data_IF_333137375745
#
_entry.id   IF_333137375745
#
_cell.length_a   1.000
_cell.length_b   1.000
_cell.length_c   1.000
_cell.angle_alpha   90.00
_cell.angle_beta   90.00
_cell.angle_gamma   90.00
#
_symmetry.space_group_name_H-M   'P 1'
#
loop_
_entity.id
_entity.type
_entity.pdbx_description
1 polymer ?
#
# COMPACT_ATOMS: atom_id res chain seq x y z
N UNK A 1 4.86 11.72 -32.44
CA UNK A 1 5.10 11.61 -30.99
C UNK A 1 6.80 11.72 -30.42
N UNK A 2 7.55 11.20 -30.78
CA UNK A 2 8.95 11.70 -30.79
C UNK A 2 9.35 12.93 -31.22
N UNK A 3 8.65 13.22 -32.28
CA UNK A 3 8.76 15.04 -33.03
C UNK A 3 8.41 16.14 -32.13
N UNK A 4 6.74 15.59 -31.77
CA UNK A 4 6.34 16.38 -30.81
C UNK A 4 6.60 16.38 -29.53
N UNK A 5 7.05 16.21 -28.62
CA UNK A 5 7.49 16.09 -27.40
C UNK A 5 6.44 15.64 -26.14
N UNK A 6 5.37 14.85 -26.76
CA UNK A 6 3.75 14.94 -25.91
C UNK A 6 3.89 14.08 -24.71
N UNK A 7 5.32 12.64 -24.64
CA UNK A 7 5.69 12.18 -23.84
C UNK A 7 5.98 13.03 -22.22
N UNK A 8 6.11 14.38 -22.11
CA UNK A 8 6.73 15.17 -20.92
C UNK A 8 5.52 15.43 -19.93
N UNK A 9 4.30 15.12 -20.99
CA UNK A 9 2.86 15.79 -19.98
C UNK A 9 2.47 14.58 -19.84
N UNK A 10 2.35 13.13 -20.05
CA UNK A 10 1.64 11.88 -20.11
C UNK A 10 2.46 11.28 -19.24
N UNK A 11 3.91 11.24 -18.61
CA UNK A 11 4.25 10.91 -17.19
C UNK A 11 3.71 11.49 -15.96
N UNK A 12 3.62 12.88 -15.71
CA UNK A 12 3.12 13.45 -15.05
C UNK A 12 1.37 13.11 -14.54
N UNK A 13 0.88 12.95 -15.55
CA UNK A 13 -0.66 12.47 -15.30
C UNK A 13 -0.75 10.97 -14.91
N UNK A 14 0.25 10.10 -15.47
CA UNK A 14 0.05 9.09 -15.10
C UNK A 14 0.57 8.55 -13.69
N UNK A 15 1.47 9.50 -13.38
CA UNK A 15 2.04 9.67 -11.20
C UNK A 15 0.75 10.28 -11.01
N UNK A 16 0.13 11.81 -11.25
CA UNK A 16 -1.33 12.13 -10.83
C UNK A 16 -2.54 10.84 -10.23
N UNK A 17 -2.47 9.84 -11.25
CA UNK A 17 -3.33 9.16 -11.09
C UNK A 17 -2.95 7.83 -10.73
N UNK A 18 -2.31 7.24 -10.61
CA UNK A 18 -1.44 6.30 -9.69
C UNK A 18 -1.71 6.96 -8.26
N UNK A 19 -0.84 8.02 -7.84
CA UNK A 19 -1.33 8.81 -6.49
C UNK A 19 -2.37 9.20 -6.11
N UNK A 20 -3.74 9.59 -7.20
CA UNK A 20 -4.95 9.81 -6.68
C UNK A 20 -5.54 8.18 -6.06
N UNK A 21 -5.36 7.17 -7.08
CA UNK A 21 -6.12 5.79 -6.63
C UNK A 21 -5.04 5.49 -5.59
N UNK A 22 -3.89 5.64 -5.24
CA UNK A 22 -3.12 5.21 -4.03
C UNK A 22 -4.18 5.91 -2.87
N UNK A 23 -3.98 7.05 -2.74
CA UNK A 23 -4.67 7.54 -1.83
C UNK A 23 -6.24 7.83 -1.60
N UNK A 24 -7.09 7.15 -2.81
CA UNK A 24 -8.35 6.75 -2.54
C UNK A 24 -8.66 5.84 -1.44
N UNK A 25 -9.70 6.73 -0.66
CA UNK A 25 -10.43 5.76 0.72
C UNK A 25 -10.81 4.64 0.27
N UNK A 26 -11.57 4.97 -0.99
CA UNK A 26 -12.59 3.44 -1.39
C UNK A 26 -13.17 4.03 -2.63
N UNK A 27 -12.96 3.10 -3.78
CA UNK A 27 -13.12 2.65 -4.85
C UNK A 27 -14.36 2.34 -5.51
N UNK A 28 -16.05 2.64 -5.76
CA UNK A 28 -17.08 1.98 -5.82
C UNK A 28 -16.62 0.62 -6.84
N UNK A 29 -17.15 -0.62 -6.69
CA UNK A 29 -16.88 -1.60 -7.66
C UNK A 29 -17.80 -1.43 -9.22
N UNK A 30 -18.80 -0.36 -8.74
CA UNK A 30 -19.37 0.22 -9.74
C UNK A 30 -19.03 1.54 -11.00
N UNK A 31 -17.96 1.61 -10.76
CA UNK A 31 -17.25 2.77 -11.00
C UNK A 31 -16.58 2.50 -12.28
N UNK A 32 -16.61 3.34 -13.11
CA UNK A 32 -16.03 2.74 -14.71
C UNK A 32 -14.57 3.41 -14.24
N UNK A 33 -13.94 4.41 -13.78
CA UNK A 33 -12.60 5.11 -13.52
C UNK A 33 -11.80 4.06 -13.77
N UNK A 34 -11.29 2.79 -13.03
CA UNK A 34 -10.12 2.16 -13.44
C UNK A 34 -10.49 1.75 -14.60
N UNK A 35 -11.82 1.00 -15.00
CA UNK A 35 -11.63 0.49 -16.32
C UNK A 35 -11.45 1.37 -17.89
N UNK A 36 -12.13 3.01 -17.63
CA UNK A 36 -11.67 3.87 -19.22
C UNK A 36 -9.99 4.25 -18.65
N UNK A 37 -9.21 4.47 -17.42
CA UNK A 37 -8.01 4.50 -17.40
C UNK A 37 -7.75 3.51 -17.81
N UNK A 38 -7.54 1.97 -17.65
CA UNK A 38 -6.99 1.05 -18.48
C UNK A 38 -7.25 1.17 -19.98
N UNK A 39 -8.17 1.57 -20.24
CA UNK A 39 -8.22 1.63 -22.04
C UNK A 39 -7.60 3.07 -22.61
N UNK A 40 -7.44 3.75 -21.54
CA UNK A 40 -6.98 5.04 -22.68
C UNK A 40 -5.08 4.49 -22.11
N UNK A 41 -4.57 4.15 -20.83
CA UNK A 41 -3.38 3.87 -20.86
C UNK A 41 -2.56 2.49 -21.77
N UNK A 42 -3.79 1.42 -22.13
CA UNK A 42 -3.42 0.49 -23.12
C UNK A 42 -3.36 1.09 -24.77
N UNK A 43 -3.77 2.04 -24.60
CA UNK A 43 -2.89 3.11 -25.96
C UNK A 43 -1.68 3.13 -26.29
N UNK A 44 -0.87 3.50 -25.27
CA UNK A 44 0.42 3.98 -24.83
C UNK A 44 1.33 2.43 -24.96
N UNK A 45 0.54 1.47 -24.97
CA UNK A 45 1.86 0.24 -25.14
C UNK A 45 2.32 -0.01 -26.35
N UNK A 46 2.06 1.13 -27.43
CA UNK A 46 2.47 1.12 -28.76
C UNK A 46 4.00 2.32 -28.73
N UNK A 47 4.18 2.55 -27.32
CA UNK A 47 5.02 4.02 -27.50
C UNK A 47 7.12 3.36 -27.53
N UNK A 48 7.38 4.33 -27.45
CA UNK A 48 9.20 3.45 -27.28
C UNK A 48 9.51 3.08 -25.89
N UNK A 49 10.06 2.30 -25.90
CA UNK A 49 10.77 2.12 -24.27
C UNK A 49 11.28 3.16 -24.02
N UNK A 50 11.77 4.02 -22.81
CA UNK A 50 10.62 3.15 -21.42
C UNK A 50 9.27 3.40 -21.05
N UNK A 51 8.29 3.99 -21.98
CA UNK A 51 7.06 4.80 -21.72
C UNK A 51 6.51 3.34 -21.52
N UNK A 52 6.58 2.31 -22.85
CA UNK A 52 5.53 1.22 -23.37
C UNK A 52 5.61 0.49 -21.56
N UNK A 53 6.68 0.36 -20.98
CA UNK A 53 7.10 -0.27 -19.51
C UNK A 53 6.30 0.33 -18.68
N UNK A 54 6.58 1.34 -18.38
CA UNK A 54 6.02 2.50 -17.43
C UNK A 54 4.17 2.16 -17.41
N UNK A 55 3.88 2.26 -18.61
CA UNK A 55 1.86 1.60 -18.68
C UNK A 55 1.69 0.58 -18.62
N UNK A 56 2.76 -0.63 -19.03
CA UNK A 56 2.59 -1.83 -18.35
C UNK A 56 2.25 -2.27 -16.97
N UNK A 57 3.11 -1.23 -15.96
CA UNK A 57 3.38 -1.31 -15.12
C UNK A 57 1.68 -0.68 -14.38
N UNK A 58 1.54 0.22 -15.04
CA UNK A 58 0.11 0.91 -14.55
C UNK A 58 -1.07 0.27 -14.35
N UNK A 59 -0.80 -0.34 -15.95
CA UNK A 59 -1.91 -1.70 -16.41
C UNK A 59 -1.68 -2.65 -15.37
N UNK A 60 -1.22 -2.98 -14.88
CA UNK A 60 -0.45 -4.22 -13.55
C UNK A 60 -1.27 -3.79 -12.77
N UNK A 61 -0.98 -2.64 -12.32
CA UNK A 61 -1.68 -1.64 -10.63
C UNK A 61 -2.89 -1.69 -11.06
N UNK A 62 -3.60 -1.01 -12.05
CA UNK A 62 -5.31 -1.57 -12.35
C UNK A 62 -6.20 -2.05 -12.12
N UNK A 63 -5.24 -3.53 -13.01
CA UNK A 63 -5.70 -5.23 -12.93
C UNK A 63 -5.57 -5.33 -11.09
N UNK A 64 -4.65 -5.21 -10.79
CA UNK A 64 -4.97 -5.77 -9.13
C UNK A 64 -5.56 -4.74 -8.15
N UNK A 65 -5.82 -3.43 -8.32
CA UNK A 65 -6.77 -2.67 -7.49
C UNK A 65 -8.44 -2.97 -7.86
N UNK A 66 -8.35 -3.61 -9.73
CA UNK A 66 -9.97 -4.15 -9.84
C UNK A 66 -9.84 -5.14 -8.89
N UNK A 67 -9.40 -5.86 -8.97
CA UNK A 67 -9.59 -7.32 -8.24
C UNK A 67 -9.31 -7.03 -6.94
N UNK A 68 -8.42 -6.70 -5.99
CA UNK A 68 -8.65 -7.02 -4.60
C UNK A 68 -8.01 -4.68 -4.52
N UNK A 69 -9.10 -4.54 -4.06
CA UNK A 69 -9.04 -2.98 -3.63
C UNK A 69 -7.83 -2.40 -2.26
N UNK A 70 -7.08 -1.68 -2.82
CA UNK A 70 -6.35 -1.09 -1.86
C UNK A 70 -5.21 -1.77 -1.85
N UNK A 71 -4.83 -3.01 -2.79
CA UNK A 71 -3.24 -3.90 -2.89
C UNK A 71 -2.39 -2.95 -2.59
N UNK A 72 -1.89 -1.94 -3.62
CA UNK A 72 -1.15 -1.23 -3.81
C UNK A 72 -0.23 -0.46 -2.85
N UNK A 73 -1.61 0.03 -2.33
CA UNK A 73 -1.27 0.90 -0.67
C UNK A 73 -0.33 -0.42 0.21
N UNK A 74 -1.49 -1.69 0.33
CA UNK A 74 -1.07 -2.51 1.03
C UNK A 74 0.38 -2.66 0.96
N UNK A 75 0.41 -3.37 -0.33
CA UNK A 75 2.03 -3.75 -0.84
C UNK A 75 3.30 -2.89 -0.39
N UNK A 76 2.95 -1.43 -0.82
CA UNK A 76 4.03 -0.30 -0.42
C UNK A 76 4.42 -0.39 0.87
N UNK A 77 3.02 0.26 1.99
CA UNK A 77 3.30 0.37 2.97
C UNK A 77 3.96 -0.86 3.97
N UNK A 78 3.48 -2.03 3.67
CA UNK A 78 4.24 -3.60 4.02
C UNK A 78 5.58 -3.57 3.84
N UNK A 79 6.22 -2.77 2.42
CA UNK A 79 7.40 -2.89 1.71
C UNK A 79 8.09 -2.06 2.71
N UNK A 80 7.38 -1.08 3.24
CA UNK A 80 8.38 -0.17 3.60
C UNK A 80 8.55 -0.03 4.87
N UNK A 81 7.65 -0.63 5.31
CA UNK A 81 7.70 -0.81 6.84
C UNK A 81 8.49 -2.08 7.20
N UNK A 82 8.57 -3.13 6.16
CA UNK A 82 9.55 -4.21 6.54
C UNK A 82 8.72 -5.41 7.68
N UNK A 83 7.18 -5.79 6.95
CA UNK A 83 6.10 -6.53 7.76
C UNK A 83 6.41 -7.79 6.96
N UNK A 84 6.95 -8.78 7.64
CA UNK A 84 6.86 -9.82 6.86
C UNK A 84 5.82 -10.63 6.42
N UNK A 85 5.30 -11.33 5.15
CA UNK A 85 4.49 -12.44 4.69
C UNK A 85 5.06 -13.99 4.69
N UNK A 86 3.72 -14.49 4.80
CA UNK A 86 4.69 -15.99 4.13
C UNK A 86 4.87 -16.37 3.27
N UNK A 87 4.30 -15.67 1.86
CA UNK A 87 4.38 -15.58 0.68
C UNK A 87 4.66 -14.86 0.10
N UNK A 88 5.66 -13.41 0.47
CA UNK A 88 5.80 -12.37 -0.69
C UNK A 88 6.87 -11.69 -0.16
N UNK A 89 7.90 -12.00 -0.70
CA UNK A 89 9.34 -11.67 0.01
C UNK A 89 9.78 -10.60 -0.90
N UNK A 90 8.91 -8.79 -0.86
CA UNK A 90 9.74 -8.35 -1.97
C UNK A 90 10.28 -6.95 -0.97
N UNK A 91 11.41 -6.82 -0.54
CA UNK A 91 12.39 -5.63 0.18
C UNK A 91 12.29 -4.72 -1.06
N UNK A 92 12.51 -3.18 -0.58
CA UNK A 92 12.79 -2.37 -2.02
C UNK A 92 13.23 -1.67 -0.63
N UNK A 93 14.92 -1.47 -0.42
CA UNK A 93 15.71 -0.57 -0.20
C UNK A 93 16.20 0.95 -0.47
N UNK A 94 15.69 1.62 -0.51
CA UNK A 94 16.61 2.94 -1.28
C UNK A 94 17.35 3.72 -0.26
N UNK A 95 18.72 3.27 -0.92
CA UNK A 95 19.98 4.01 -0.28
C UNK A 95 20.20 5.08 -0.72
N UNK A 96 20.88 6.13 0.01
CA UNK A 96 21.10 7.38 -0.31
C UNK A 96 22.56 7.49 0.03
N UNK A 97 23.19 7.79 -0.64
CA UNK A 97 25.04 7.47 -0.24
C UNK A 97 25.19 9.91 -0.92
N UNK A 98 25.27 10.26 0.73
CA UNK A 98 25.56 11.63 0.72
C UNK A 98 26.52 11.87 1.38
N UNK A 99 27.70 12.89 0.76
CA UNK A 99 28.32 13.67 1.43
C UNK A 99 28.30 14.48 2.71
N UNK A 100 28.55 14.21 3.96
CA UNK A 100 28.54 14.42 4.98
C UNK A 100 28.87 16.66 4.96
N UNK A 101 29.57 16.69 4.14
CA UNK A 101 30.66 17.87 3.94
C UNK A 101 29.53 18.64 3.48
N UNK A 102 28.98 18.33 2.19
CA UNK A 102 28.00 18.89 0.93
C UNK A 102 26.11 19.17 1.80
N UNK A 103 25.85 18.29 2.99
CA UNK A 103 25.06 18.26 3.55
C UNK A 103 24.47 19.23 4.31
N UNK A 104 23.80 20.20 4.80
CA UNK A 104 23.13 20.68 5.88
C UNK A 104 23.10 20.22 7.06
N UNK A 105 23.30 20.48 8.02
CA UNK A 105 23.17 20.17 9.58
C UNK A 105 21.64 19.69 10.16
N UNK A 106 20.94 20.70 9.55
CA UNK A 106 19.06 20.30 9.96
C UNK A 106 19.04 19.40 8.89
N UNK A 107 19.34 18.52 7.85
CA UNK A 107 19.23 17.72 7.17
C UNK A 107 18.98 16.04 7.76
N UNK A 108 20.75 16.47 7.94
CA UNK A 108 21.13 15.56 8.81
C UNK A 108 20.60 14.78 9.96
N UNK A 109 20.11 16.04 10.82
CA UNK A 109 19.00 15.78 12.01
C UNK A 109 17.88 15.44 11.87
N UNK A 110 17.10 15.80 10.95
CA UNK A 110 15.79 15.30 10.38
C UNK A 110 16.25 13.91 10.20
N UNK A 111 17.33 13.26 9.46
CA UNK A 111 17.44 12.18 9.20
C UNK A 111 17.47 10.91 10.04
N UNK A 112 18.21 11.51 10.87
CA UNK A 112 18.60 10.99 12.26
C UNK A 112 17.12 10.81 13.51
N UNK A 113 16.51 11.71 13.05
CA UNK A 113 15.26 11.63 14.26
C UNK A 113 14.40 10.33 13.49
N UNK A 114 14.17 10.42 12.42
CA UNK A 114 13.51 9.76 10.79
C UNK A 114 13.88 8.28 11.59
N UNK A 115 15.33 8.35 11.41
CA UNK A 115 16.15 7.07 11.75
C UNK A 115 16.07 6.44 13.25
N UNK A 116 15.55 7.24 14.35
CA UNK A 116 15.82 6.72 15.86
C UNK A 116 14.16 6.49 16.12
N UNK A 117 13.17 6.83 15.27
CA UNK A 117 11.88 6.79 15.53
C UNK A 117 11.37 4.75 14.56
N UNK A 118 11.16 4.14 15.46
CA UNK A 118 10.50 3.28 15.29
C UNK A 118 9.07 3.05 14.96
N UNK A 119 8.31 3.08 14.17
CA UNK A 119 6.51 3.36 14.42
C UNK A 119 6.41 2.02 14.56
N UNK A 120 5.25 2.00 15.57
CA UNK A 120 5.27 1.15 16.60
C UNK A 120 4.33 0.09 15.34
N UNK A 121 4.94 -1.35 15.24
CA UNK A 121 4.18 -2.27 14.95
C UNK A 121 3.01 -1.94 14.83
N UNK A 122 2.13 -2.28 16.12
CA UNK A 122 0.76 -2.11 16.66
C UNK A 122 0.01 -1.09 15.74
N UNK A 123 0.61 0.04 15.62
CA UNK A 123 -0.17 1.26 15.24
C UNK A 123 -0.46 0.97 13.48
N UNK A 124 0.61 0.42 12.98
CA UNK A 124 0.69 0.21 11.58
C UNK A 124 -0.22 -1.09 11.18
N UNK A 125 -0.16 -2.14 12.06
CA UNK A 125 -1.16 -3.22 11.75
C UNK A 125 -2.81 -2.59 11.47
N UNK A 126 -3.07 -1.49 12.52
CA UNK A 126 -4.47 -1.29 12.91
C UNK A 126 -5.36 -0.21 11.52
N UNK A 127 -3.63 0.71 11.48
CA UNK A 127 -3.91 1.51 10.28
C UNK A 127 -4.28 0.63 9.42
N UNK A 128 -3.01 -0.59 8.70
CA UNK A 128 -3.76 -1.46 7.26
C UNK A 128 -4.55 -2.19 7.38
N UNK A 129 -4.93 -2.64 8.71
CA UNK A 129 -6.85 -3.23 8.98
C UNK A 129 -7.64 -2.16 8.25
N UNK A 130 -7.60 -0.96 8.94
CA UNK A 130 -8.40 -0.17 8.46
C UNK A 130 -8.73 0.26 7.09
N UNK A 131 -7.64 0.30 6.75
CA UNK A 131 -7.52 0.49 5.33
C UNK A 131 -7.79 -0.25 4.24
N UNK A 132 -8.00 -1.65 4.68
CA UNK A 132 -8.15 -2.88 4.11
C UNK A 132 -9.70 -3.16 4.01
N UNK A 133 -10.29 -3.06 5.05
CA UNK A 133 -11.73 -2.76 5.70
C UNK A 133 -12.35 -1.99 4.52
N UNK A 134 -11.58 -0.65 4.74
CA UNK A 134 -12.59 0.55 4.24
C UNK A 134 -12.17 0.96 2.58
N UNK A 135 -10.99 -0.06 1.60
CA UNK A 135 -11.21 -0.01 0.47
C UNK A 135 -11.79 -1.25 0.07
N UNK A 136 -11.98 -2.20 0.99
CA UNK A 136 -13.23 -3.36 0.47
C UNK A 136 -14.59 -2.67 0.23
N UNK A 137 -15.31 -2.34 1.51
CA UNK A 137 -16.42 -2.16 1.71
C UNK A 137 -16.80 -0.93 1.82
N UNK A 138 -16.19 -0.08 1.78
CA UNK A 138 -16.30 1.20 1.36
C UNK A 138 -17.29 2.05 2.92
N UNK A 139 -18.37 2.73 2.58
CA UNK A 139 -18.73 3.30 3.56
C UNK A 139 -20.03 2.41 4.21
N UNK A 140 -20.08 0.93 3.75
CA UNK A 140 -20.53 -0.10 4.69
C UNK A 140 -19.75 -0.44 5.88
N UNK A 141 -18.58 -0.05 5.98
CA UNK A 141 -17.92 -0.43 6.75
C UNK A 141 -17.39 0.56 7.87
N UNK A 142 -18.32 0.79 9.43
CA UNK A 142 -18.03 1.93 10.61
C UNK A 142 -16.70 2.12 10.88
N UNK A 143 -15.65 2.54 10.19
CA UNK A 143 -14.30 3.05 11.16
C UNK A 143 -13.95 3.44 12.67
N UNK A 144 -15.01 4.17 12.69
CA UNK A 144 -15.15 4.88 14.07
C UNK A 144 -15.72 3.90 15.26
N UNK A 145 -16.41 2.48 14.96
CA UNK A 145 -16.49 1.22 16.13
C UNK A 145 -15.26 0.11 15.75
N UNK A 146 -14.48 0.02 14.34
CA UNK A 146 -13.60 -0.63 14.01
C UNK A 146 -12.42 -0.39 14.90
N UNK A 147 -12.20 1.32 14.93
CA UNK A 147 -10.77 1.38 15.31
C UNK A 147 -10.14 0.92 16.92
N UNK A 148 -11.33 1.71 17.40
CA UNK A 148 -11.41 0.87 19.18
C UNK A 148 -11.06 -0.12 19.37
N UNK A 149 -11.63 -1.31 18.46
CA UNK A 149 -11.30 -2.76 18.64
C UNK A 149 -10.06 -2.76 18.08
N UNK A 150 -9.50 -2.38 17.25
CA UNK A 150 -8.29 -3.02 16.44
C UNK A 150 -7.25 -3.01 17.75
N UNK A 151 -7.65 -1.33 18.27
CA UNK A 151 -6.79 -0.67 19.30
C UNK A 151 -6.49 -1.94 20.42
N UNK A 152 -7.60 -2.02 20.88
CA UNK A 152 -8.22 -2.92 22.01
C UNK A 152 -6.87 -4.39 22.01
N UNK A 153 -6.68 -5.01 21.25
CA UNK A 153 -6.39 -6.29 20.43
C UNK A 153 -4.62 -6.39 20.55
N UNK A 154 -4.06 -7.64 21.40
CA UNK A 154 -2.73 -7.86 21.44
C UNK A 154 -2.25 -7.91 19.95
N UNK A 155 -1.18 -7.42 19.79
CA UNK A 155 -0.13 -7.40 18.67
C UNK A 155 0.18 -8.68 18.09
N UNK A 156 -0.14 -9.63 18.88
CA UNK A 156 0.06 -11.04 18.48
C UNK A 156 -1.41 -11.48 17.63
N UNK A 157 -2.47 -11.47 18.24
CA UNK A 157 -3.98 -11.60 17.76
C UNK A 157 -4.16 -10.76 15.96
N UNK A 158 -3.32 -9.06 16.41
CA UNK A 158 -3.34 -8.05 15.50
C UNK A 158 -2.37 -9.03 13.93
N UNK A 159 -1.38 -8.92 14.30
CA UNK A 159 -0.71 -9.82 13.04
C UNK A 159 -1.02 -11.05 12.40
N UNK A 160 -1.90 -11.69 13.30
CA UNK A 160 -2.45 -13.30 12.66
C UNK A 160 -3.81 -12.42 11.92
N UNK A 161 -4.46 -11.66 12.05
CA UNK A 161 -5.66 -11.08 11.66
C UNK A 161 -5.10 -10.40 10.27
N UNK A 162 -4.01 -9.84 10.25
CA UNK A 162 -3.44 -9.36 9.31
C UNK A 162 -3.01 -9.85 8.14
N UNK A 163 -1.99 -11.02 8.94
CA UNK A 163 -1.63 -12.07 8.21
C UNK A 163 -2.85 -12.56 7.24
N UNK A 164 -3.50 -13.49 7.88
CA UNK A 164 -4.83 -13.75 7.08
C UNK A 164 -5.57 -13.06 5.88
N UNK A 165 -5.45 -11.22 6.32
CA UNK A 165 -6.59 -10.53 5.60
C UNK A 165 -5.45 -10.21 4.25
N UNK A 166 -4.34 -10.13 4.46
CA UNK A 166 -3.07 -10.04 3.43
C UNK A 166 -3.45 -10.62 2.73
N UNK A 167 -3.01 -12.38 3.09
CA UNK A 167 -3.16 -13.24 2.05
C UNK A 167 -4.24 -13.97 1.60
N UNK A 168 -5.38 -13.43 1.61
CA UNK A 168 -6.75 -13.24 0.74
C UNK A 168 -6.90 -12.11 0.06
N UNK A 169 -6.22 -10.68 0.16
CA UNK A 169 -6.18 -9.85 -0.70
C UNK A 169 -5.24 -9.95 -1.62
N UNK A 170 -3.85 -11.34 -1.66
CA UNK A 170 -2.88 -11.27 -2.44
C UNK A 170 -3.58 -12.36 -3.60
N UNK A 171 -4.06 -13.78 -2.90
CA UNK A 171 -4.95 -14.10 -3.52
C UNK A 171 -6.21 -13.55 -4.52
N UNK A 172 -6.92 -12.74 -4.13
CA UNK A 172 -7.51 -11.81 -4.52
C UNK A 172 -6.93 -11.34 -6.09
N UNK A 173 -6.04 -10.55 -6.04
CA UNK A 173 -5.27 -10.11 -6.83
C UNK A 173 -4.68 -11.05 -7.64
N UNK A 174 -4.12 -12.34 -7.31
CA UNK A 174 -3.37 -13.65 -8.35
C UNK A 174 -5.03 -14.36 -9.03
N UNK A 175 -6.35 -13.41 -8.88
CA UNK A 175 -7.23 -14.54 -10.13
C UNK A 175 -7.36 -13.90 -10.83
N UNK A 176 -7.92 -14.44 -11.80
CA UNK A 176 -8.36 -13.96 -13.43
C UNK A 176 -9.97 -13.64 -13.63
N UNK A 177 -10.95 -13.45 -12.46
CA UNK A 177 -11.86 -12.41 -12.75
C UNK A 177 -11.94 -11.78 -11.40
N UNK A 178 -11.87 -9.95 -12.26
CA UNK A 178 -12.24 -9.17 -10.72
C UNK A 178 -13.48 -9.36 -10.41
N UNK A 179 -14.31 -9.94 -10.60
CA UNK A 179 -15.91 -9.63 -9.84
C UNK A 179 -15.69 -10.81 -8.62
N UNK A 180 -15.53 -11.95 -9.45
CA UNK A 180 -15.30 -12.97 -8.42
C UNK A 180 -14.24 -12.80 -7.46
N UNK A 181 -13.17 -12.35 -7.75
CA UNK A 181 -12.11 -12.12 -6.81
C UNK A 181 -12.50 -10.94 -5.59
N UNK A 182 -13.41 -10.06 -6.18
CA UNK A 182 -13.63 -9.17 -4.96
C UNK A 182 -14.54 -9.50 -3.97
N UNK A 183 -15.74 -10.63 -4.61
CA UNK A 183 -17.08 -11.19 -3.92
C UNK A 183 -15.99 -12.37 -3.01
N UNK A 184 -15.06 -12.93 -3.19
CA UNK A 184 -14.33 -13.89 -2.15
C UNK A 184 -13.66 -13.31 -1.09
N UNK A 185 -12.77 -12.13 -1.82
CA UNK A 185 -12.43 -11.15 -0.46
C UNK A 185 -13.05 -10.73 0.12
N UNK A 186 -13.90 -10.39 0.11
CA UNK A 186 -15.38 -9.79 0.58
C UNK A 186 -15.76 -10.76 1.80
N UNK A 187 -15.82 -11.66 1.13
CA UNK A 187 -16.80 -12.98 2.03
C UNK A 187 -15.42 -13.53 3.21
N UNK A 188 -14.30 -13.26 2.80
CA UNK A 188 -12.97 -13.31 4.28
C UNK A 188 -12.92 -12.62 4.84
N UNK A 189 -13.20 -11.12 4.51
CA UNK A 189 -12.95 -9.91 5.17
C UNK A 189 -14.21 -10.48 6.27
N UNK A 190 -15.35 -10.64 5.65
CA UNK A 190 -16.47 -10.72 6.34
C UNK A 190 -16.36 -11.53 7.63
N UNK A 191 -16.17 -12.83 7.27
CA UNK A 191 -15.55 -14.31 8.45
C UNK A 191 -14.57 -13.70 9.41
N UNK A 192 -13.43 -13.11 8.79
CA UNK A 192 -12.29 -12.80 9.77
C UNK A 192 -13.30 -11.29 11.08
N UNK A 193 -13.95 -10.32 10.54
CA UNK A 193 -14.41 -9.50 10.76
C UNK A 193 -15.40 -10.85 12.33
N UNK A 194 -16.56 -11.22 11.76
CA UNK A 194 -17.23 -12.01 12.70
C UNK A 194 -16.43 -12.84 13.68
N UNK A 195 -14.78 -13.58 13.27
CA UNK A 195 -13.86 -14.59 14.21
C UNK A 195 -13.27 -13.01 15.23
N UNK A 196 -13.72 -11.67 14.63
CA UNK A 196 -12.60 -11.05 15.63
C UNK A 196 -13.54 -9.89 16.37
N UNK A 197 -14.72 -10.39 16.51
CA UNK A 197 -15.89 -9.75 17.27
C UNK A 197 -16.32 -8.46 16.71
N UNK A 198 -16.01 -7.87 15.18
CA UNK A 198 -15.74 -6.74 15.09
C UNK A 198 -17.32 -6.16 14.61
N UNK A 199 -17.99 -5.00 14.62
CA UNK A 199 -18.99 -4.46 14.23
C UNK A 199 -19.58 -5.56 12.65
N UNK A 200 -20.69 -5.97 12.81
CA UNK A 200 -21.05 -6.27 11.34
C UNK A 200 -21.13 -4.86 10.33
N UNK A 201 -20.72 -5.73 9.43
CA UNK A 201 -20.31 -4.94 8.10
C UNK A 201 -21.42 -4.70 7.05
N UNK A 202 -22.34 -3.83 7.39
CA UNK A 202 -23.77 -3.85 7.07
C UNK A 202 -23.88 -4.21 5.44
N UNK A 203 -25.17 -5.27 5.64
CA UNK A 203 -25.73 -5.48 4.14
C UNK A 203 -26.27 -4.59 3.62
N UNK A 204 -26.43 -4.91 2.72
CA UNK A 204 -27.00 -3.61 1.62
C UNK A 204 -28.61 -3.85 2.05
N UNK A 205 -29.00 -2.57 2.13
CA UNK A 205 -30.66 -2.43 2.39
C UNK A 205 -30.74 -0.72 3.24
N UNK A 206 -30.26 -0.85 4.49
CA UNK A 206 -31.03 0.70 5.83
C UNK A 206 -29.76 1.19 6.52
N UNK A 207 -28.59 0.46 6.67
CA UNK A 207 -27.81 1.53 7.61
C UNK A 207 -27.27 2.96 6.92
N UNK A 208 -27.66 3.74 8.38
CA UNK A 208 -26.68 4.66 7.28
C UNK A 208 -25.26 4.90 7.17
N UNK A 209 -24.53 5.42 6.00
CA UNK A 209 -23.43 4.82 5.50
C UNK A 209 -22.57 5.47 6.50
N UNK A 210 -21.28 4.83 6.35
CA UNK A 210 -19.84 5.27 7.47
C UNK A 210 -19.64 6.07 6.50
N UNK A 211 -18.67 7.11 7.29
CA UNK A 211 -18.04 8.30 6.87
C UNK A 211 -16.52 7.48 6.01
N UNK A 212 -16.05 7.67 5.44
CA UNK A 212 -14.84 7.31 4.57
C UNK A 212 -13.86 8.49 5.54
N UNK A 213 -12.95 7.89 5.99
CA UNK A 213 -11.73 8.46 6.26
C UNK A 213 -10.38 8.45 5.60
N UNK A 214 -9.61 9.35 5.07
CA UNK A 214 -8.61 9.49 4.47
C UNK A 214 -7.24 8.61 5.61
N UNK A 215 -6.32 8.22 4.87
CA UNK A 215 -5.93 7.07 5.61
C UNK A 215 -4.44 7.48 4.84
N UNK A 216 -3.59 7.98 5.44
CA UNK A 216 -2.51 8.72 5.03
C UNK A 216 -1.31 7.12 4.87
N UNK A 217 -0.32 7.54 4.25
CA UNK A 217 0.95 6.28 3.91
C UNK A 217 1.61 7.00 5.27
N UNK A 218 2.18 5.66 5.82
CA UNK A 218 2.84 6.11 7.26
C UNK A 218 4.14 6.46 6.52
N UNK A 219 5.21 7.40 7.38
CA UNK A 219 5.97 7.62 7.30
C UNK A 219 7.33 6.68 6.80
N UNK A 220 7.93 6.19 6.22
CA UNK A 220 8.90 5.09 5.60
C UNK A 220 9.79 4.79 7.01
N UNK A 221 10.19 3.30 7.17
CA UNK A 221 11.39 3.44 8.11
C UNK A 221 12.88 3.75 7.29
N UNK A 222 13.18 4.96 7.68
CA UNK A 222 14.60 5.38 7.40
C UNK A 222 15.80 4.69 8.16
N UNK A 223 17.06 4.71 7.95
CA UNK A 223 18.16 4.50 8.80
C UNK A 223 19.28 5.62 7.87
N UNK A 224 20.05 5.96 9.03
CA UNK A 224 21.03 6.67 8.80
C UNK A 224 22.48 6.13 9.39
N UNK A 225 23.55 5.72 9.00
CA UNK A 225 24.46 4.99 9.13
C UNK A 225 25.82 5.87 8.56
N UNK A 226 26.75 6.21 9.57
CA UNK A 226 27.72 6.95 9.28
C UNK A 226 29.16 6.54 8.78
N UNK A 227 29.87 6.58 8.14
CA UNK A 227 31.08 5.29 7.36
C UNK A 227 32.02 6.20 8.18
N UNK A 228 32.15 6.93 9.18
CA UNK A 228 33.53 7.06 9.71
C UNK A 228 33.40 6.31 11.17
N UNK A 229 32.44 5.82 11.39
CA UNK A 229 31.92 4.87 12.86
C UNK A 229 32.24 3.38 12.81
N UNK A 230 32.28 3.04 11.49
CA UNK A 230 32.57 1.91 11.14
C UNK A 230 33.99 1.28 10.98
N UNK A 231 34.79 0.38 11.52
CA UNK A 231 35.84 -0.40 11.63
C UNK A 231 34.99 -1.81 10.30
N UNK A 232 35.14 -1.80 9.27
CA UNK A 232 35.00 -2.76 8.21
C UNK A 232 36.18 -4.10 8.65
N UNK A 233 35.21 -4.98 10.21
CA UNK A 233 36.36 -5.93 10.91
C UNK A 233 35.32 -7.16 9.10
N UNK A 234 36.45 -7.18 8.70
CA UNK A 234 36.92 -9.15 7.94
C UNK A 234 35.17 -10.05 7.59
N UNK A 235 34.44 -9.08 7.47
CA UNK A 235 32.92 -9.70 6.54
C UNK A 235 32.07 -8.71 6.21
N UNK A 236 32.79 -8.56 4.61
CA UNK A 236 31.99 -7.63 3.99
C UNK A 236 30.39 -7.50 3.51
N UNK A 237 29.65 -7.67 4.48
CA UNK A 237 28.03 -7.59 4.43
C UNK A 237 27.49 -6.96 5.39
N UNK A 238 26.45 -5.35 4.24
CA UNK A 238 26.29 -4.54 5.01
C UNK A 238 24.85 -5.68 5.60
N UNK A 239 24.77 -5.69 6.47
CA UNK A 239 23.67 -6.41 7.19
C UNK A 239 22.53 -5.05 7.38
N UNK A 240 21.85 -5.11 6.21
CA UNK A 240 20.78 -4.02 6.64
C UNK A 240 19.43 -4.29 6.65
N UNK A 241 19.42 -5.67 7.28
CA UNK A 241 18.64 -6.37 7.67
C UNK A 241 18.14 -6.81 8.91
N UNK A 242 18.01 -6.15 10.50
CA UNK A 242 16.90 -6.73 11.22
C UNK A 242 16.23 -5.79 12.11
#
# INVERSE_FOLDING_TARGET
>A
VQESCDYDLVTPLALLFYSAVLYAPYLPPGSELLLQAARVYHSFLTWPVPYCDTFRELLTFISNELKAPGITFQRLVRTEQGLPVKNYQSSTVTVLLLNRSEVQSEFLSIAEKLSSSEPPQHSTLVLLLEHLFQATFGTRCDLDRLRPLLKSKPLQELSELYASAADAQEAAAASSDPTLARERLQAVLRDLAGAAAFPAITGDSEAQPGKLHPIPIPPTRCYTYSWDQDNFGESGVLDLAR
#
